data_IF_010782893422
#
_entry.id   IF_010782893422
#
_cell.length_a   1.000
_cell.length_b   1.000
_cell.length_c   1.000
_cell.angle_alpha   90.00
_cell.angle_beta   90.00
_cell.angle_gamma   90.00
#
_symmetry.space_group_name_H-M   'P 1'
#
loop_
_entity.id
_entity.type
_entity.pdbx_description
1 polymer ?
#
# COMPACT_ATOMS: atom_id res chain seq x y z
N UNK A 1 11.95 5.23 15.76
CA UNK A 1 10.80 4.99 14.44
C UNK A 1 11.76 4.53 13.65
N UNK A 2 11.62 3.08 13.11
CA UNK A 2 12.67 2.83 12.49
C UNK A 2 11.54 1.70 11.44
N UNK A 3 12.44 1.49 9.87
CA UNK A 3 12.10 0.49 9.01
C UNK A 3 12.42 -1.02 8.42
N UNK A 4 11.94 -1.82 8.86
CA UNK A 4 12.46 -3.51 8.77
C UNK A 4 11.40 -3.97 7.58
N UNK A 5 11.82 -5.04 7.63
CA UNK A 5 11.55 -6.08 6.44
C UNK A 5 10.54 -6.66 7.39
N UNK A 6 9.40 -7.34 7.04
CA UNK A 6 8.09 -7.90 7.47
C UNK A 6 8.87 -9.31 8.00
N UNK A 7 8.26 -9.84 8.99
CA UNK A 7 8.61 -11.39 9.51
C UNK A 7 6.83 -12.06 8.74
N UNK A 8 6.93 -12.93 9.10
CA UNK A 8 5.81 -13.89 9.04
C UNK A 8 4.68 -13.82 9.87
N UNK A 9 5.01 -13.20 11.02
CA UNK A 9 4.33 -12.87 11.91
C UNK A 9 3.73 -11.79 11.94
N UNK A 10 4.25 -10.92 11.25
CA UNK A 10 3.64 -9.19 11.24
C UNK A 10 1.99 -9.86 10.55
N UNK A 11 2.36 -10.51 9.61
CA UNK A 11 1.25 -10.68 8.81
C UNK A 11 -0.14 -10.23 8.96
N UNK A 12 -0.95 -10.41 9.89
CA UNK A 12 -2.23 -10.34 11.24
C UNK A 12 -2.56 -9.00 11.26
N UNK A 13 -1.00 -8.35 11.85
CA UNK A 13 -1.29 -6.74 11.76
C UNK A 13 -0.98 -6.23 10.80
N UNK A 14 -0.45 -6.38 10.08
CA UNK A 14 -0.74 -5.95 8.57
C UNK A 14 -1.73 -5.85 7.67
N UNK A 15 -2.39 -6.78 8.03
CA UNK A 15 -4.01 -6.68 7.58
C UNK A 15 -4.92 -6.07 8.18
N UNK A 16 -4.86 -6.27 9.42
CA UNK A 16 -5.72 -5.70 10.49
C UNK A 16 -5.46 -3.98 10.12
N UNK A 17 -4.15 -3.39 9.62
CA UNK A 17 -3.87 -2.12 9.31
C UNK A 17 -4.46 -1.56 8.04
N UNK A 18 -4.20 -2.75 6.88
CA UNK A 18 -4.30 -2.09 5.92
C UNK A 18 -6.23 -1.89 5.82
N UNK A 19 -7.30 -3.07 6.91
CA UNK A 19 -8.84 -3.23 6.96
C UNK A 19 -9.08 -1.69 7.43
N UNK A 20 -8.24 -0.92 8.61
CA UNK A 20 -8.63 0.27 9.15
C UNK A 20 -8.23 1.26 8.66
N UNK A 21 -6.85 1.22 8.13
CA UNK A 21 -6.48 2.55 6.79
C UNK A 21 -7.88 2.63 5.91
N UNK A 22 -8.16 1.25 5.31
CA UNK A 22 -9.49 1.65 4.03
C UNK A 22 -10.62 2.21 4.94
N UNK A 23 -10.97 1.74 6.18
CA UNK A 23 -12.29 1.82 6.77
C UNK A 23 -12.12 3.56 7.19
N UNK A 24 -11.20 3.88 7.49
CA UNK A 24 -10.51 5.45 7.38
C UNK A 24 -11.66 6.41 6.45
N UNK A 25 -12.04 5.75 5.16
CA UNK A 25 -12.45 7.06 4.32
C UNK A 25 -14.07 7.01 4.40
N UNK A 26 -14.74 6.19 5.29
CA UNK A 26 -15.56 6.00 5.66
C UNK A 26 -16.51 5.00 5.08
N UNK A 27 -16.16 4.15 3.77
CA UNK A 27 -16.82 3.06 3.01
C UNK A 27 -17.34 2.42 4.42
N UNK A 28 -18.85 1.80 3.60
CA UNK A 28 -19.65 0.98 4.07
C UNK A 28 -19.36 -0.55 4.47
N UNK A 29 -19.98 -0.95 5.75
CA UNK A 29 -19.24 -2.14 6.04
C UNK A 29 -19.32 -3.50 4.97
N UNK A 30 -20.54 -3.30 4.16
CA UNK A 30 -20.85 -4.20 3.02
C UNK A 30 -19.58 -3.96 1.70
N UNK A 31 -19.18 -2.45 1.63
CA UNK A 31 -17.85 -2.75 1.13
C UNK A 31 -16.84 -3.34 1.33
N UNK A 32 -16.54 -2.40 2.78
CA UNK A 32 -15.53 -3.49 3.44
C UNK A 32 -15.56 -4.79 3.71
N UNK A 33 -16.46 -5.60 3.83
CA UNK A 33 -16.93 -6.64 3.46
C UNK A 33 -16.03 -7.42 2.86
N UNK A 34 -16.60 -7.10 1.07
CA UNK A 34 -16.28 -7.28 -0.03
C UNK A 34 -14.31 -7.41 -0.55
N UNK A 35 -13.71 -6.55 0.57
CA UNK A 35 -12.49 -5.83 0.30
C UNK A 35 -11.41 -6.88 1.08
N UNK A 36 -12.27 -7.65 2.20
CA UNK A 36 -11.66 -8.53 3.23
C UNK A 36 -10.27 -9.51 2.53
N UNK A 37 -10.37 -9.92 1.44
CA UNK A 37 -9.35 -10.72 0.95
C UNK A 37 -8.59 -10.00 0.23
N UNK A 38 -8.57 -8.81 -0.62
CA UNK A 38 -8.24 -7.75 -1.30
C UNK A 38 -6.79 -7.73 -0.46
N UNK A 39 -7.61 -6.87 1.20
CA UNK A 39 -6.59 -6.38 1.99
C UNK A 39 -5.62 -7.16 3.17
N UNK A 40 -5.71 -8.79 2.91
CA UNK A 40 -5.33 -9.48 3.38
C UNK A 40 -3.99 -9.64 2.84
N UNK A 41 -2.90 -9.43 4.02
CA UNK A 41 -1.39 -9.90 3.45
C UNK A 41 -1.06 -10.94 3.52
N UNK A 42 -0.43 -11.83 2.92
CA UNK A 42 -0.01 -13.43 2.79
C UNK A 42 1.26 -14.13 3.48
N UNK A 43 1.53 -14.94 4.16
CA UNK A 43 2.73 -15.33 4.31
C UNK A 43 3.47 -15.42 3.03
N UNK A 44 2.82 -16.19 2.14
CA UNK A 44 3.66 -16.11 1.11
C UNK A 44 3.63 -14.32 -0.17
N UNK A 45 2.94 -13.54 0.55
CA UNK A 45 3.46 -12.03 0.27
C UNK A 45 4.65 -11.83 0.43
N UNK A 46 5.07 -11.89 2.42
CA UNK A 46 6.02 -11.18 2.85
C UNK A 46 7.33 -12.53 2.45
N UNK A 47 7.22 -13.54 2.15
CA UNK A 47 8.13 -14.28 1.40
C UNK A 47 8.57 -14.34 0.08
N UNK A 48 7.79 -13.50 -1.10
CA UNK A 48 8.07 -13.63 -2.16
C UNK A 48 7.92 -11.74 -2.84
N UNK A 49 7.79 -11.04 -1.76
CA UNK A 49 7.87 -9.78 -2.43
C UNK A 49 8.32 -9.03 -1.18
N UNK A 50 8.59 -7.37 -1.35
CA UNK A 50 9.59 -6.38 -0.48
C UNK A 50 8.55 -5.99 0.41
N UNK A 51 8.24 -6.28 1.29
CA UNK A 51 7.50 -6.33 2.25
C UNK A 51 8.11 -5.41 3.32
N UNK A 52 7.34 -4.12 3.79
CA UNK A 52 8.52 -3.50 5.04
C UNK A 52 7.45 -2.66 5.39
N UNK A 53 7.73 -2.54 6.87
CA UNK A 53 6.48 -2.06 7.76
C UNK A 53 7.58 -0.67 8.89
N UNK A 54 7.37 0.10 8.98
CA UNK A 54 7.17 1.43 9.73
C UNK A 54 7.04 1.10 11.22
N UNK A 55 7.94 0.91 12.17
CA UNK A 55 7.81 0.87 13.43
C UNK A 55 8.10 2.09 14.71
N UNK A 56 7.97 1.93 15.59
CA UNK A 56 8.06 2.56 16.96
C UNK A 56 8.26 1.26 18.28
N UNK A 57 6.94 1.60 18.76
CA UNK A 57 6.16 1.24 19.83
C UNK A 57 5.19 0.01 19.01
N UNK A 58 4.47 0.64 18.31
CA UNK A 58 3.74 -0.21 17.42
C UNK A 58 3.76 0.02 16.12
N UNK A 59 3.50 -0.66 15.34
CA UNK A 59 3.62 -0.72 13.64
C UNK A 59 2.49 0.48 13.08
N UNK A 60 3.00 1.70 12.27
CA UNK A 60 2.45 2.09 12.00
C UNK A 60 1.88 2.52 10.49
N UNK A 61 2.50 1.80 9.91
CA UNK A 61 1.87 1.59 8.18
C UNK A 61 3.05 0.59 7.64
N UNK A 62 3.02 -0.10 6.26
CA UNK A 62 3.97 -0.64 5.63
C UNK A 62 3.78 -1.08 4.32
N UNK A 63 3.98 -1.12 3.39
CA UNK A 63 3.96 -1.50 2.38
C UNK A 63 4.01 -2.94 1.56
N UNK A 64 3.88 -2.89 -0.05
CA UNK A 64 4.21 -4.12 -0.15
C UNK A 64 4.51 -3.97 -1.76
N UNK A 65 5.90 -4.43 -2.09
CA UNK A 65 6.12 -3.76 -3.77
C UNK A 65 6.66 -5.57 -4.24
N UNK A 66 5.73 -5.83 -4.97
CA UNK A 66 6.20 -6.88 -6.02
C UNK A 66 6.99 -6.28 -7.09
N UNK A 67 8.82 -6.82 -7.19
CA UNK A 67 9.60 -6.64 -8.00
C UNK A 67 9.13 -7.43 -9.83
N UNK A 68 8.76 -8.70 -9.46
CA UNK A 68 7.98 -9.48 -10.40
C UNK A 68 7.22 -8.74 -11.45
N UNK A 69 5.50 -8.28 -10.70
CA UNK A 69 4.35 -7.50 -11.43
C UNK A 69 5.26 -6.19 -11.92
N UNK A 70 6.40 -5.65 -11.15
CA UNK A 70 6.49 -4.52 -11.26
C UNK A 70 5.25 -3.26 -10.44
N UNK A 71 4.76 -3.72 -9.29
CA UNK A 71 3.26 -2.86 -8.42
C UNK A 71 3.51 -3.08 -7.42
N UNK A 72 3.43 -1.64 -7.22
CA UNK A 72 2.94 -1.33 -5.34
C UNK A 72 1.47 -2.07 -5.44
N UNK A 73 1.57 -3.01 -4.37
CA UNK A 73 0.17 -3.46 -4.19
C UNK A 73 -0.58 -3.14 -2.48
N UNK A 74 -0.04 -2.68 -2.12
CA UNK A 74 -0.39 -2.11 -0.89
C UNK A 74 0.70 -0.72 -0.39
N UNK A 75 0.18 -0.13 0.37
CA UNK A 75 0.73 1.07 0.66
C UNK A 75 -0.34 1.79 1.84
N UNK A 76 -0.05 1.27 3.44
CA UNK A 76 -1.21 1.66 3.70
C UNK A 76 -0.82 2.01 5.57
N UNK A 77 -1.35 3.32 5.94
CA UNK A 77 -0.75 3.91 7.58
C UNK A 77 -2.24 3.70 8.17
N UNK A 78 -1.92 3.12 9.60
CA UNK A 78 -2.66 3.07 10.24
C UNK A 78 -3.51 4.63 10.65
N UNK A 79 -4.66 4.48 10.95
CA UNK A 79 -5.43 5.71 11.34
C UNK A 79 -5.04 6.59 11.82
N UNK A 80 -4.39 6.52 13.37
CA UNK A 80 -3.77 7.09 14.00
C UNK A 80 -2.76 8.18 13.78
N UNK A 81 -2.03 7.34 12.69
CA UNK A 81 -0.37 8.14 12.21
C UNK A 81 -0.85 8.60 10.44
N UNK A 82 -2.21 9.09 10.07
CA UNK A 82 -2.56 9.54 8.92
C UNK A 82 -1.90 10.89 9.01
N UNK A 83 -1.53 11.34 8.13
CA UNK A 83 -1.29 13.13 8.22
C UNK A 83 0.12 13.68 8.64
N UNK A 84 0.47 12.62 9.61
CA UNK A 84 1.78 12.75 10.40
C UNK A 84 3.29 12.22 9.10
N UNK A 85 2.92 12.56 8.04
CA UNK A 85 4.51 12.46 7.33
C UNK A 85 4.85 10.86 7.18
N UNK A 86 3.96 9.74 7.64
CA UNK A 86 4.66 7.97 7.66
C UNK A 86 4.53 7.57 6.27
N UNK A 87 3.30 7.95 5.73
CA UNK A 87 3.19 7.67 4.15
C UNK A 87 4.80 7.58 3.20
N UNK A 88 5.15 9.04 3.42
CA UNK A 88 6.09 10.02 2.93
C UNK A 88 7.42 9.10 3.06
N UNK A 89 7.60 8.92 4.70
CA UNK A 89 8.69 8.13 5.25
C UNK A 89 9.00 6.58 4.48
N UNK A 90 7.20 5.97 4.17
CA UNK A 90 7.23 4.16 3.80
C UNK A 90 7.36 4.48 2.10
N UNK A 91 7.12 5.66 1.13
CA UNK A 91 7.26 6.15 -0.08
C UNK A 91 8.89 5.96 -0.21
N UNK A 92 9.72 7.24 0.26
CA UNK A 92 11.23 7.04 0.30
C UNK A 92 11.90 5.89 0.57
N UNK A 93 11.47 4.57 1.87
CA UNK A 93 12.07 3.97 1.78
C UNK A 93 11.68 2.62 0.48
N UNK A 94 10.50 2.65 0.26
CA UNK A 94 10.24 1.67 -1.26
C UNK A 94 10.72 1.98 -2.57
N UNK A 95 11.57 3.61 -2.34
CA UNK A 95 12.05 3.64 -3.60
C UNK A 95 13.52 3.13 -3.69
N UNK A 96 13.88 3.51 -2.40
CA UNK A 96 15.62 2.89 -2.01
C UNK A 96 15.80 1.38 -2.53
N UNK A 97 14.70 0.66 -1.85
CA UNK A 97 14.34 -0.91 -2.06
C UNK A 97 14.30 -0.89 -3.98
N UNK A 98 13.53 -0.13 -4.39
CA UNK A 98 12.95 -0.53 -5.74
C UNK A 98 14.59 0.01 -6.62
N UNK A 99 15.36 0.98 -6.31
CA UNK A 99 16.87 1.02 -7.29
C UNK A 99 17.61 0.06 -6.39
N UNK A 100 17.41 -0.76 -5.72
CA UNK A 100 18.78 -1.82 -5.26
C UNK A 100 17.84 -2.76 -6.01
N UNK A 101 17.13 -2.76 -6.49
CA UNK A 101 16.07 -4.20 -7.01
C UNK A 101 16.03 -4.07 -8.43
N UNK A 102 16.71 -3.04 -9.11
CA UNK A 102 16.52 -2.49 -10.86
C UNK A 102 15.70 -2.16 -11.38
N UNK A 103 14.72 -1.88 -9.73
CA UNK A 103 13.21 -1.77 -10.66
C UNK A 103 13.09 -0.24 -11.03
N UNK A 104 13.07 0.15 -12.54
CA UNK A 104 12.88 1.71 -12.63
C UNK A 104 11.78 2.31 -13.32
N UNK A 105 10.88 1.62 -13.15
CA UNK A 105 9.25 2.04 -12.78
C UNK A 105 8.17 0.83 -12.47
N UNK A 106 7.19 1.36 -11.93
CA UNK A 106 6.22 0.75 -11.18
C UNK A 106 4.96 0.84 -11.48
N UNK A 107 4.20 0.85 -11.14
CA UNK A 107 2.33 0.54 -11.52
C UNK A 107 1.73 0.43 -9.87
N UNK A 108 0.63 1.27 -9.45
CA UNK A 108 0.16 1.14 -8.35
C UNK A 108 -1.58 1.68 -8.99
N UNK A 109 -2.75 0.47 -8.49
CA UNK A 109 -3.80 1.36 -8.66
C UNK A 109 -4.18 1.99 -7.17
N UNK A 110 -4.63 3.48 -7.42
CA UNK A 110 -4.62 4.35 -6.23
C UNK A 110 -6.44 4.01 -5.81
N UNK A 111 -6.60 4.15 -4.22
CA UNK A 111 -7.58 4.60 -3.81
C UNK A 111 -7.88 5.91 -3.98
N UNK A 112 -9.56 6.57 -4.84
CA UNK A 112 -9.71 7.93 -4.87
C UNK A 112 -9.01 8.58 -3.91
N UNK A 113 -9.50 8.33 -3.01
CA UNK A 113 -8.95 9.45 -1.82
C UNK A 113 -7.58 9.89 -1.48
N UNK A 114 -7.03 8.65 -1.94
CA UNK A 114 -4.99 8.38 -2.23
C UNK A 114 -4.51 9.19 -3.34
N UNK A 115 -5.21 9.44 -4.25
CA UNK A 115 -4.63 9.65 -5.66
C UNK A 115 -3.91 11.42 -5.49
N UNK A 116 -4.15 11.95 -4.57
CA UNK A 116 -3.38 13.31 -3.93
C UNK A 116 -2.32 13.09 -3.94
N UNK A 117 -2.14 11.70 -2.88
CA UNK A 117 -0.77 11.66 -2.57
C UNK A 117 0.04 10.99 -2.93
N UNK A 118 -0.08 9.95 -4.08
CA UNK A 118 0.50 9.64 -5.08
C UNK A 118 0.92 10.55 -6.25
N UNK A 119 0.24 11.56 -6.03
CA UNK A 119 0.46 12.69 -7.17
C UNK A 119 1.86 13.58 -7.11
N UNK A 120 1.48 13.85 -5.43
CA UNK A 120 2.16 14.55 -4.34
C UNK A 120 3.87 13.91 -4.75
N UNK A 121 4.15 12.10 -4.93
CA UNK A 121 5.01 11.75 -4.56
C UNK A 121 5.37 11.72 -5.80
N UNK A 122 4.85 11.99 -6.72
CA UNK A 122 5.67 12.70 -8.01
C UNK A 122 5.12 11.05 -9.33
N UNK A 123 4.06 10.58 -8.88
CA UNK A 123 3.31 9.21 -9.60
C UNK A 123 2.41 10.41 -10.34
N UNK A 124 2.53 9.68 -11.61
CA UNK A 124 1.48 10.06 -13.00
C UNK A 124 0.38 9.34 -12.99
N UNK A 125 -0.71 9.99 -13.40
CA UNK A 125 -1.99 8.98 -13.85
C UNK A 125 -1.81 8.33 -15.15
N UNK A 126 -2.03 7.48 -15.36
CA UNK A 126 -1.85 6.36 -16.55
C UNK A 126 -3.24 5.97 -17.06
N UNK A 127 -3.87 6.00 -16.13
CA UNK A 127 -5.52 5.71 -16.49
C UNK A 127 -6.42 5.33 -15.57
N UNK A 128 -7.28 4.28 -15.79
CA UNK A 128 -8.14 3.72 -14.71
C UNK A 128 -8.52 2.28 -14.77
N UNK A 129 -8.73 1.38 -13.55
CA UNK A 129 -9.50 0.16 -14.02
C UNK A 129 -10.69 0.11 -13.65
N UNK A 130 -11.86 -1.02 -13.63
CA UNK A 130 -12.85 -0.93 -12.73
C UNK A 130 -12.50 -1.82 -11.65
N UNK A 131 -12.86 -1.77 -10.39
CA UNK A 131 -12.83 -2.32 -8.82
C UNK A 131 -13.08 -3.53 -9.57
N UNK A 132 -12.66 -4.42 -9.14
CA UNK A 132 -12.69 -5.90 -8.92
C UNK A 132 -13.80 -6.49 -7.89
N UNK A 133 -14.04 -5.64 -7.07
CA UNK A 133 -14.99 -5.81 -5.53
C UNK A 133 -15.92 -5.07 -5.90
N UNK A 134 -15.76 -4.01 -6.42
CA UNK A 134 -17.18 -3.16 -6.23
C UNK A 134 -17.76 -2.71 -7.16
N UNK A 135 -18.59 -3.49 -8.46
CA UNK A 135 -18.70 -3.00 -9.26
C UNK A 135 -19.32 -1.30 -9.65
N UNK A 136 -19.01 -0.87 -10.67
CA UNK A 136 -19.30 0.32 -11.20
C UNK A 136 -18.37 1.28 -10.66
N UNK A 137 -17.43 1.03 -9.42
CA UNK A 137 -16.32 1.84 -8.63
C UNK A 137 -14.76 1.61 -9.91
N UNK A 138 -14.43 3.21 -10.11
CA UNK A 138 -12.68 3.01 -10.87
C UNK A 138 -11.72 3.25 -10.25
N UNK A 139 -11.15 2.65 -10.24
CA UNK A 139 -9.70 3.24 -9.64
C UNK A 139 -8.50 3.56 -10.41
N UNK A 140 -8.09 4.43 -10.25
CA UNK A 140 -6.94 5.65 -10.42
C UNK A 140 -5.62 4.56 -10.78
N UNK A 141 -5.13 4.21 -12.34
CA UNK A 141 -4.02 3.50 -12.45
C UNK A 141 -3.07 4.65 -12.78
N UNK A 142 -1.90 4.67 -11.60
CA UNK A 142 -0.71 4.92 -11.44
C UNK A 142 0.45 4.93 -11.41
N UNK A 143 1.62 5.26 -12.12
CA UNK A 143 2.77 4.72 -12.23
C UNK A 143 3.92 5.99 -11.87
N UNK A 144 5.00 5.40 -11.34
CA UNK A 144 6.01 6.08 -11.01
C UNK A 144 7.73 5.67 -11.67
N UNK A 145 8.29 6.36 -12.04
CA UNK A 145 9.79 5.90 -12.52
C UNK A 145 10.78 6.51 -11.92
N UNK A 146 11.38 5.20 -10.96
CA UNK A 146 12.50 5.05 -10.20
C UNK A 146 13.33 6.31 -9.97
#
# INVERSE_FOLDING_TARGET
MKIRKAAQGDQHRLTEIAISSKTYWGYSEEFMSLCKDELKVSRTDIQSKLVYLLEDREIKGFYCLSIEDKRLESLFVHPQFIGQGIGKLLWVDLLQKAKAYQLNRFQLESDPFAESFYVRMGAIKVGSVHSEVFPGRKLPVMEYIV
#
